data_IF_438760509641
#
_entry.id   IF_438760509641
#
_cell.length_a   1.000
_cell.length_b   1.000
_cell.length_c   1.000
_cell.angle_alpha   90.00
_cell.angle_beta   90.00
_cell.angle_gamma   90.00
#
_symmetry.space_group_name_H-M   'P 1'
#
loop_
_entity.id
_entity.type
_entity.pdbx_description
1 polymer ?
#
# COMPACT_ATOMS: atom_id res chain seq x y z
N UNK A 1 -11.66 -2.51 -15.29
CA UNK A 1 -12.60 -2.90 -14.36
C UNK A 1 -12.18 -1.64 -12.85
N UNK A 2 -12.46 -1.26 -12.02
CA UNK A 2 -12.43 -0.56 -11.23
C UNK A 2 -12.30 -1.47 -9.59
N UNK A 3 -11.91 -0.62 -8.21
CA UNK A 3 -12.30 -1.28 -7.01
C UNK A 3 -13.88 -1.22 -6.83
N UNK A 4 -14.33 -2.12 -5.74
CA UNK A 4 -15.65 -2.18 -4.99
C UNK A 4 -15.52 -1.38 -4.51
N UNK A 5 -17.25 -0.17 -4.83
CA UNK A 5 -17.70 0.82 -4.32
C UNK A 5 -17.21 1.09 -2.47
N UNK A 6 -17.62 0.00 -1.86
CA UNK A 6 -17.31 -0.13 -0.45
C UNK A 6 -15.76 0.20 0.12
N UNK A 7 -14.55 -0.05 -1.30
CA UNK A 7 -13.31 0.08 -0.44
C UNK A 7 -13.54 1.67 -0.64
N UNK A 8 -13.61 2.08 -1.68
CA UNK A 8 -13.71 3.33 -2.38
C UNK A 8 -14.05 4.57 -1.13
N UNK A 9 -15.45 3.94 -0.70
CA UNK A 9 -15.64 4.35 0.49
C UNK A 9 -15.09 4.84 1.74
N UNK A 10 -14.88 3.59 2.13
CA UNK A 10 -13.89 3.20 3.46
C UNK A 10 -12.35 4.42 3.34
N UNK A 11 -11.86 4.06 1.80
CA UNK A 11 -10.32 4.92 1.85
C UNK A 11 -10.54 6.17 0.71
N UNK A 12 -12.06 6.35 1.07
CA UNK A 12 -12.17 8.44 0.53
C UNK A 12 -11.38 8.85 1.23
N UNK A 13 -11.12 8.97 2.46
CA UNK A 13 -10.49 9.95 3.86
C UNK A 13 -9.19 9.93 3.55
N UNK A 14 -8.47 9.07 2.77
CA UNK A 14 -6.93 8.41 2.86
C UNK A 14 -6.17 9.26 2.09
N UNK A 15 -4.97 9.87 2.06
CA UNK A 15 -4.20 10.36 1.15
C UNK A 15 -2.88 8.51 0.88
N UNK A 16 -3.11 7.90 1.91
CA UNK A 16 -2.18 6.68 2.13
C UNK A 16 -2.80 5.32 2.23
N UNK A 17 -3.23 4.75 1.42
CA UNK A 17 -4.24 3.45 1.46
C UNK A 17 -3.56 2.43 2.29
N UNK A 18 -2.51 2.63 3.68
CA UNK A 18 -1.66 1.86 4.48
C UNK A 18 -1.42 2.05 5.88
N UNK A 19 -1.47 1.75 6.65
CA UNK A 19 -1.11 2.39 8.24
C UNK A 19 0.24 2.74 8.71
N UNK A 20 0.88 3.16 7.11
CA UNK A 20 1.88 4.47 7.49
C UNK A 20 1.67 5.47 7.44
N UNK A 21 2.04 6.67 8.31
CA UNK A 21 1.80 8.32 8.05
C UNK A 21 2.93 8.62 7.36
N UNK A 22 2.72 9.92 6.63
CA UNK A 22 3.21 10.75 5.74
C UNK A 22 4.54 10.66 6.79
N UNK A 23 5.21 11.00 7.76
CA UNK A 23 6.41 11.33 8.26
C UNK A 23 7.18 9.69 8.36
N UNK A 24 6.35 8.80 8.59
CA UNK A 24 7.32 7.47 8.35
C UNK A 24 7.59 7.32 6.80
N UNK A 25 6.74 7.37 5.60
CA UNK A 25 7.60 7.43 3.92
C UNK A 25 7.95 8.42 3.66
N UNK A 26 8.30 9.72 4.59
CA UNK A 26 9.33 10.53 4.64
C UNK A 26 10.46 10.19 4.62
N UNK A 27 10.43 9.53 5.74
CA UNK A 27 11.75 8.96 6.60
C UNK A 27 12.53 7.34 5.75
N UNK A 28 11.02 6.70 5.12
CA UNK A 28 11.38 5.52 4.61
C UNK A 28 12.20 6.49 3.12
N UNK A 29 11.96 7.15 2.62
CA UNK A 29 12.03 7.55 0.99
C UNK A 29 13.64 8.41 1.37
N UNK A 30 13.90 9.37 2.34
CA UNK A 30 15.22 9.91 3.29
C UNK A 30 16.15 8.11 3.33
N UNK A 31 16.02 7.42 4.31
CA UNK A 31 16.61 5.96 4.66
C UNK A 31 17.47 5.42 3.38
N UNK A 32 16.65 5.64 2.29
CA UNK A 32 17.06 4.58 0.79
C UNK A 32 17.81 5.26 0.56
N UNK A 33 18.40 6.51 0.55
CA UNK A 33 19.53 7.08 0.60
C UNK A 33 20.03 7.46 -1.31
N UNK A 34 18.80 7.24 -2.17
CA UNK A 34 19.39 7.29 -3.31
C UNK A 34 18.78 9.03 -4.04
N UNK A 35 19.93 9.31 -5.21
CA UNK A 35 20.40 10.13 -5.57
C UNK A 35 18.91 11.10 -6.20
N UNK A 36 18.84 12.68 -6.06
CA UNK A 36 17.60 13.16 -7.02
C UNK A 36 17.97 12.35 -8.65
N UNK A 37 16.66 12.45 -8.98
CA UNK A 37 16.72 12.07 -10.56
C UNK A 37 16.10 10.83 -10.45
N UNK A 38 16.72 9.77 -9.75
CA UNK A 38 16.07 8.31 -8.95
C UNK A 38 14.41 8.45 -10.30
N UNK A 39 14.59 7.07 -10.55
CA UNK A 39 13.66 7.15 -11.72
C UNK A 39 12.57 5.59 -10.78
N UNK A 40 11.30 6.14 -10.54
CA UNK A 40 10.50 5.19 -10.05
C UNK A 40 9.37 4.48 -10.70
N UNK A 41 8.91 3.69 -10.23
CA UNK A 41 7.73 2.96 -10.85
C UNK A 41 7.08 2.31 -9.50
N UNK A 42 5.72 3.03 -9.18
CA UNK A 42 4.94 2.53 -8.35
C UNK A 42 3.77 1.50 -8.85
N UNK A 43 3.59 0.83 -8.80
CA UNK A 43 2.53 -0.47 -8.92
C UNK A 43 1.63 -0.29 -8.41
N UNK A 44 0.32 -0.17 -8.21
CA UNK A 44 -0.97 -0.13 -7.73
C UNK A 44 -0.93 1.36 -6.64
N UNK A 45 -0.43 2.50 -7.57
CA UNK A 45 -0.09 3.71 -6.70
C UNK A 45 -0.76 4.76 -5.84
N UNK A 46 -2.13 3.74 -5.52
CA UNK A 46 -3.14 4.31 -4.48
C UNK A 46 -2.97 6.34 -5.25
N UNK A 47 -3.48 6.75 -4.26
CA UNK A 47 -3.50 8.36 -4.15
C UNK A 47 -2.18 8.98 -5.08
N UNK A 48 -1.39 8.19 -4.13
CA UNK A 48 0.19 8.93 -5.33
C UNK A 48 1.05 9.66 -4.48
N UNK A 49 0.54 9.56 -2.97
CA UNK A 49 1.16 10.49 -2.12
C UNK A 49 2.43 10.12 -2.19
N UNK A 50 2.98 8.92 -2.15
CA UNK A 50 4.16 8.24 -1.96
C UNK A 50 5.17 9.23 -3.27
N UNK A 51 4.92 9.39 -4.56
CA UNK A 51 5.43 9.42 -5.62
C UNK A 51 5.90 11.14 -5.22
N UNK A 52 4.64 11.61 -5.43
CA UNK A 52 4.34 12.46 -5.73
C UNK A 52 4.63 13.46 -4.27
N UNK A 53 5.46 13.14 -2.45
CA UNK A 53 6.34 13.59 -2.13
C UNK A 53 7.59 13.36 -2.35
N UNK A 54 8.05 12.63 -2.66
CA UNK A 54 9.33 11.84 -3.02
C UNK A 54 9.61 12.62 -4.40
N UNK A 55 8.67 12.86 -5.06
CA UNK A 55 9.25 13.97 -6.18
C UNK A 55 9.48 15.00 -5.82
N UNK A 56 9.14 15.91 -4.89
CA UNK A 56 9.09 17.28 -4.30
C UNK A 56 10.43 17.10 -3.24
N UNK A 57 10.36 16.19 -2.44
CA UNK A 57 11.20 16.52 -1.44
C UNK A 57 12.87 15.80 -1.75
N UNK A 58 12.35 15.03 -2.73
CA UNK A 58 13.59 14.35 -2.74
C UNK A 58 14.43 14.21 -4.06
N UNK A 59 13.28 15.28 -4.76
CA UNK A 59 13.70 15.11 -6.68
C UNK A 59 13.57 13.78 -7.19
N UNK A 60 12.49 13.03 -7.16
CA UNK A 60 12.70 11.62 -8.31
C UNK A 60 11.59 12.03 -8.92
N UNK A 61 11.54 11.15 -9.91
CA UNK A 61 11.20 11.26 -11.31
C UNK A 61 9.72 9.70 -11.08
N UNK A 62 8.76 9.48 -11.55
CA UNK A 62 8.26 8.24 -11.97
C UNK A 62 7.03 8.27 -12.57
N UNK A 63 6.68 6.42 -12.79
CA UNK A 63 4.98 6.59 -13.14
C UNK A 63 4.21 5.68 -12.22
N UNK A 64 3.54 6.17 -11.54
CA UNK A 64 2.43 5.29 -11.00
C UNK A 64 1.04 4.76 -11.74
N UNK A 65 1.03 3.53 -11.22
CA UNK A 65 -0.36 2.74 -12.42
C UNK A 65 -1.22 2.66 -10.97
N UNK A 66 -2.46 2.45 -11.36
CA UNK A 66 -3.50 2.19 -10.46
C UNK A 66 -4.88 1.93 -11.03
N UNK A 67 -5.77 1.13 -10.78
CA UNK A 67 -6.78 0.34 -11.49
C UNK A 67 -8.08 1.36 -11.01
N UNK A 68 -7.46 1.79 -9.93
CA UNK A 68 -8.93 2.83 -9.92
C UNK A 68 -8.61 4.43 -10.39
N UNK A 69 -9.94 4.85 -11.30
CA UNK A 69 -10.39 5.79 -11.78
C UNK A 69 -9.92 6.89 -10.51
N UNK A 70 -11.04 6.47 -9.21
CA UNK A 70 -10.91 7.77 -8.41
C UNK A 70 -9.31 7.92 -7.98
N UNK A 71 -8.86 7.44 -7.21
CA UNK A 71 -7.58 7.09 -7.01
C UNK A 71 -6.52 7.88 -8.31
N UNK A 72 -6.39 7.43 -9.26
CA UNK A 72 -5.88 8.07 -10.29
C UNK A 72 -6.11 9.46 -10.05
N UNK A 73 -6.86 10.06 -10.33
CA UNK A 73 -7.35 11.58 -10.41
C UNK A 73 -6.88 12.06 -9.06
N UNK A 74 -7.05 11.74 -7.67
CA UNK A 74 -6.44 12.12 -6.68
C UNK A 74 -5.20 12.34 -7.00
N UNK A 75 -4.83 11.19 -7.14
CA UNK A 75 -2.57 11.16 -7.83
C UNK A 75 -2.26 12.57 -8.79
N UNK A 76 -3.48 12.38 -9.92
CA UNK A 76 -2.89 13.86 -10.68
C UNK A 76 -3.24 14.89 -10.04
N UNK A 77 -4.08 15.71 -9.14
CA UNK A 77 -4.27 16.28 -8.44
C UNK A 77 -3.03 16.85 -7.66
N UNK A 78 -3.24 15.45 -6.69
CA UNK A 78 -1.40 15.64 -6.16
C UNK A 78 -0.58 16.44 -6.31
N UNK A 79 -0.53 15.46 -7.40
CA UNK A 79 1.18 16.06 -8.44
C UNK A 79 0.95 17.65 -8.65
N UNK A 80 -0.29 18.06 -9.22
CA UNK A 80 -0.76 19.27 -9.43
C UNK A 80 -0.82 20.44 -8.27
N UNK A 81 -0.99 19.86 -6.97
CA UNK A 81 -0.80 20.29 -6.09
C UNK A 81 0.87 20.67 -5.26
N UNK A 82 1.53 19.83 -5.24
CA UNK A 82 2.82 20.06 -4.96
C UNK A 82 3.27 20.65 -5.83
N UNK A 83 3.42 20.95 -6.96
CA UNK A 83 3.86 21.51 -8.44
C UNK A 83 4.91 20.27 -8.97
N UNK A 84 4.62 19.18 -8.78
CA UNK A 84 5.53 18.35 -8.96
C UNK A 84 4.74 17.10 -10.58
N UNK A 85 3.79 17.78 -11.07
CA UNK A 85 3.04 17.52 -12.37
C UNK A 85 3.73 17.22 -13.79
N UNK A 86 5.57 17.39 -13.71
CA UNK A 86 6.18 17.69 -14.62
C UNK A 86 6.87 16.61 -14.17
N UNK A 87 7.37 16.17 -13.48
CA UNK A 87 8.49 15.39 -12.51
C UNK A 87 7.57 13.34 -12.27
N UNK A 88 6.21 13.45 -12.39
CA UNK A 88 5.77 12.31 -11.97
C UNK A 88 4.44 11.81 -12.85
N UNK A 89 4.28 10.85 -13.57
CA UNK A 89 2.86 10.34 -14.52
C UNK A 89 2.06 9.43 -13.55
N UNK A 90 0.63 9.80 -13.33
CA UNK A 90 0.09 8.68 -13.25
C UNK A 90 -0.86 8.29 -14.16
N UNK A 91 -0.91 6.91 -14.43
CA UNK A 91 -1.43 6.16 -15.27
C UNK A 91 -2.94 5.51 -14.97
N UNK A 92 -3.91 5.29 -15.31
CA UNK A 92 -5.15 4.43 -14.99
C UNK A 92 -5.02 3.41 -15.62
N UNK A 93 -4.91 2.31 -15.26
CA UNK A 93 -4.83 0.80 -15.47
C UNK A 93 -4.30 -0.32 -14.67
N UNK A 94 -4.32 -1.49 -15.46
CA UNK A 94 -3.78 -2.63 -14.25
C UNK A 94 -2.90 -2.67 -14.25
N UNK A 95 -1.97 -2.74 -12.85
CA UNK A 95 -0.89 -2.71 -12.73
C UNK A 95 -0.04 -4.13 -12.93
N UNK A 96 -1.00 -5.65 -12.54
CA UNK A 96 -0.81 -6.58 -12.83
C UNK A 96 0.20 -6.84 -14.35
N UNK A 97 0.82 -7.72 -13.89
CA UNK A 97 2.11 -7.37 -15.85
C UNK A 97 2.34 -6.00 -16.03
N UNK A 98 2.25 -4.90 -15.60
CA UNK A 98 2.51 -3.82 -16.28
C UNK A 98 4.16 -3.76 -16.19
N UNK A 99 5.12 -3.30 -16.71
CA UNK A 99 6.34 -3.53 -17.27
C UNK A 99 6.84 -1.97 -17.62
N UNK A 100 7.80 -1.22 -16.81
CA UNK A 100 8.14 0.25 -17.30
C UNK A 100 8.54 -0.02 -18.64
N UNK A 101 8.57 0.92 -19.73
CA UNK A 101 9.50 1.28 -21.20
C UNK A 101 10.94 1.35 -21.20
N UNK A 102 11.71 1.78 -19.98
CA UNK A 102 12.99 1.75 -19.62
C UNK A 102 13.12 1.60 -17.92
N UNK A 103 13.95 0.36 -18.14
CA UNK A 103 14.62 0.12 -16.53
C UNK A 103 14.65 1.40 -15.35
N UNK A 104 13.64 0.91 -15.03
CA UNK A 104 14.10 2.47 -13.75
C UNK A 104 14.75 1.78 -12.41
N UNK A 105 15.15 3.00 -11.54
CA UNK A 105 15.68 2.44 -10.42
C UNK A 105 15.34 1.84 -8.89
N UNK A 106 14.03 2.10 -8.98
CA UNK A 106 13.37 2.08 -7.67
C UNK A 106 11.86 1.54 -8.12
N UNK A 107 11.82 -0.05 -7.97
CA UNK A 107 10.30 -0.34 -8.14
C UNK A 107 9.22 -0.82 -7.03
N UNK A 108 8.25 -0.15 -7.18
CA UNK A 108 7.49 -0.59 -5.99
C UNK A 108 5.85 -1.13 -6.00
N UNK A 109 5.78 -1.85 -4.90
CA UNK A 109 4.57 -2.12 -4.96
C UNK A 109 3.66 -2.09 -3.27
N UNK A 110 2.91 -1.02 -2.68
CA UNK A 110 3.04 -0.74 -1.29
C UNK A 110 1.82 -0.99 -0.70
N UNK A 111 0.89 -2.53 -0.85
CA UNK A 111 -0.15 -3.05 -0.43
C UNK A 111 -1.11 -3.17 -0.68
N UNK A 112 -0.23 -4.08 -2.43
CA UNK A 112 -1.11 -4.95 -3.23
C UNK A 112 -0.40 -6.07 -3.75
N UNK A 113 0.36 -6.48 -3.53
CA UNK A 113 0.89 -7.80 -3.68
C UNK A 113 -0.12 -9.11 -4.13
N UNK A 114 -1.45 -8.51 -4.13
CA UNK A 114 -1.69 -9.81 -5.23
C UNK A 114 -2.05 -9.34 -6.75
N UNK A 115 -1.58 -8.23 -7.33
CA UNK A 115 -1.10 -8.07 -8.51
C UNK A 115 0.20 -9.16 -9.35
N UNK A 116 0.39 -9.53 -8.56
CA UNK A 116 1.66 -10.86 -8.92
C UNK A 116 1.25 -12.56 -7.91
N UNK A 117 0.43 -12.31 -6.94
CA UNK A 117 -0.23 -13.55 -6.83
C UNK A 117 0.55 -13.70 -5.47
N UNK A 118 0.71 -12.81 -5.00
CA UNK A 118 1.86 -12.44 -3.24
C UNK A 118 3.05 -12.12 -3.76
N UNK A 119 3.57 -12.06 -2.30
CA UNK A 119 5.06 -11.36 -2.65
C UNK A 119 6.11 -12.26 -3.38
N UNK A 120 5.65 -13.31 -3.91
CA UNK A 120 6.89 -13.91 -4.67
C UNK A 120 6.75 -13.48 -6.54
N UNK A 121 5.45 -13.47 -6.83
CA UNK A 121 5.02 -13.12 -8.47
C UNK A 121 5.14 -11.60 -8.02
N UNK A 122 4.70 -10.83 -7.40
CA UNK A 122 4.83 -9.39 -7.06
C UNK A 122 6.47 -8.86 -7.35
N UNK A 123 7.54 -9.75 -6.04
CA UNK A 123 8.49 -9.55 -6.46
C UNK A 123 9.49 -9.68 -7.98
N UNK A 124 8.75 -10.80 -8.95
CA UNK A 124 9.32 -10.86 -10.36
C UNK A 124 8.81 -10.08 -10.54
N UNK A 125 7.27 -9.25 -10.82
CA UNK A 125 7.14 -8.00 -11.37
C UNK A 125 7.86 -7.22 -11.43
N UNK A 126 8.07 -7.01 -10.43
CA UNK A 126 8.63 -5.48 -10.16
C UNK A 126 9.95 -5.64 -10.79
N UNK A 127 10.81 -6.77 -10.53
CA UNK A 127 12.38 -7.12 -10.77
C UNK A 127 12.14 -6.57 -12.48
N UNK A 128 11.16 -6.97 -12.98
CA UNK A 128 11.54 -6.76 -14.93
C UNK A 128 11.40 -5.42 -15.11
N UNK A 129 11.41 -5.01 -14.17
CA UNK A 129 11.06 -3.13 -14.86
C UNK A 129 12.98 -2.85 -13.78
N UNK A 130 13.55 -3.24 -13.50
CA UNK A 130 14.40 -2.80 -12.31
C UNK A 130 15.71 -2.75 -13.42
N UNK A 131 16.51 -1.50 -13.36
CA UNK A 131 18.11 -2.02 -13.72
C UNK A 131 19.06 -3.03 -12.72
N UNK A 132 20.10 -3.47 -13.52
CA UNK A 132 20.64 -4.01 -12.49
C UNK A 132 21.29 -2.98 -11.39
N UNK A 133 21.21 -3.68 -10.30
CA UNK A 133 21.78 -3.04 -8.46
C UNK A 133 20.38 -2.07 -8.49
N UNK A 134 19.35 -2.04 -8.92
CA UNK A 134 17.41 -1.14 -8.47
C UNK A 134 17.57 -1.78 -7.34
N UNK A 135 16.33 -1.40 -6.69
CA UNK A 135 16.03 -1.49 -5.34
C UNK A 135 14.39 -2.06 -5.83
N UNK A 136 13.69 -2.79 -4.87
CA UNK A 136 12.18 -2.46 -4.62
C UNK A 136 11.61 -2.45 -3.46
N UNK A 137 10.59 -2.27 -3.81
CA UNK A 137 9.51 -1.81 -2.41
C UNK A 137 8.54 -2.72 -2.16
N UNK A 138 8.49 -3.48 -1.12
CA UNK A 138 7.18 -4.24 -0.93
C UNK A 138 6.76 -3.96 0.20
N UNK A 139 5.37 -3.56 0.12
CA UNK A 139 4.50 -3.04 1.68
C UNK A 139 3.66 -4.26 1.47
N UNK A 140 3.82 -5.24 2.87
CA UNK A 140 2.88 -6.40 2.92
C UNK A 140 2.55 -6.34 4.57
N UNK A 141 1.23 -6.88 4.90
CA UNK A 141 0.49 -7.34 5.52
C UNK A 141 1.37 -8.64 6.66
N UNK A 142 1.48 -9.30 7.36
CA UNK A 142 1.75 -9.92 8.74
C UNK A 142 1.60 -10.06 9.65
N UNK A 143 1.60 -11.11 10.32
CA UNK A 143 1.34 -11.97 11.56
C UNK A 143 1.99 -11.19 12.79
N UNK A 144 1.52 -10.58 13.61
CA UNK A 144 2.36 -10.14 14.78
C UNK A 144 2.46 -11.79 15.70
N UNK A 145 1.51 -12.31 15.92
CA UNK A 145 1.72 -13.65 16.40
C UNK A 145 0.64 -14.90 15.47
N UNK A 146 0.58 -15.67 15.32
CA UNK A 146 -0.28 -16.59 14.80
C UNK A 146 -1.39 -16.25 15.21
N UNK A 147 -2.82 -16.40 14.62
CA UNK A 147 -4.20 -16.40 14.65
C UNK A 147 -4.00 -17.59 15.38
N UNK A 148 -4.97 -18.19 16.23
CA UNK A 148 -5.34 -19.57 17.00
C UNK A 148 -6.38 -19.80 16.33
N UNK A 149 -6.90 -19.93 14.87
CA UNK A 149 -7.64 -20.24 14.46
C UNK A 149 -8.50 -19.21 13.00
N UNK A 150 -8.83 -19.77 11.90
CA UNK A 150 -9.59 -19.72 10.90
C UNK A 150 -10.76 -18.44 10.86
N UNK A 151 -11.05 -18.17 12.19
CA UNK A 151 -12.25 -17.14 12.61
C UNK A 151 -11.14 -16.00 12.93
N UNK A 152 -10.11 -16.26 13.77
CA UNK A 152 -9.44 -14.86 14.13
C UNK A 152 -8.72 -14.26 12.39
N UNK A 153 -8.41 -14.99 11.98
CA UNK A 153 -7.59 -14.89 10.68
C UNK A 153 -8.99 -13.65 10.05
N UNK A 154 -9.83 -14.71 9.74
CA UNK A 154 -11.34 -13.51 8.82
C UNK A 154 -11.19 -12.48 9.30
N UNK A 155 -11.37 -12.42 10.84
CA UNK A 155 -11.45 -11.09 11.76
C UNK A 155 -10.41 -10.04 11.44
N UNK A 156 -9.75 -10.23 10.98
CA UNK A 156 -8.54 -9.66 10.93
C UNK A 156 -8.27 -9.34 8.81
N UNK A 157 -9.54 -9.58 8.34
CA UNK A 157 -9.51 -9.57 6.72
C UNK A 157 -9.03 -10.60 6.20
N UNK A 158 -8.09 -11.48 6.70
CA UNK A 158 -7.67 -12.13 6.06
C UNK A 158 -8.77 -13.70 5.55
N UNK A 159 -8.48 -14.78 4.55
CA UNK A 159 -9.35 -15.76 4.24
C UNK A 159 -9.19 -16.44 4.77
N UNK A 160 -7.58 -16.95 5.27
CA UNK A 160 -7.03 -18.15 6.23
C UNK A 160 -5.73 -17.56 7.23
N UNK A 161 -5.53 -18.54 7.97
CA UNK A 161 -4.04 -18.03 8.72
C UNK A 161 -2.79 -17.94 7.92
N UNK A 162 -3.14 -18.74 6.70
CA UNK A 162 -1.94 -18.71 5.69
C UNK A 162 -1.54 -17.71 4.64
N UNK A 163 -2.80 -17.31 4.97
CA UNK A 163 -2.52 -16.14 4.00
C UNK A 163 -1.12 -14.90 4.05
N UNK A 164 -0.84 -14.46 5.31
CA UNK A 164 0.71 -14.12 5.95
C UNK A 164 1.33 -14.75 7.06
N UNK A 165 2.50 -14.17 6.79
CA UNK A 165 3.44 -14.83 7.19
C UNK A 165 3.79 -14.31 8.75
N UNK A 166 4.20 -14.59 9.95
CA UNK A 166 5.07 -14.17 10.77
C UNK A 166 6.46 -13.18 9.83
N UNK A 167 6.84 -11.90 10.91
CA UNK A 167 7.45 -11.58 10.15
C UNK A 167 9.24 -11.91 10.08
N UNK A 168 9.52 -12.66 11.15
CA UNK A 168 10.86 -13.11 10.85
C UNK A 168 11.07 -14.13 9.33
N UNK A 169 9.26 -15.31 9.05
CA UNK A 169 9.20 -15.70 7.86
C UNK A 169 8.95 -15.17 6.63
N UNK A 170 8.35 -13.81 6.55
CA UNK A 170 8.35 -12.88 5.33
C UNK A 170 9.60 -12.65 4.84
N UNK A 171 10.65 -12.04 6.13
CA UNK A 171 11.74 -11.48 5.46
C UNK A 171 12.67 -13.10 5.61
N UNK A 172 12.36 -14.13 5.77
CA UNK A 172 13.16 -15.76 5.37
C UNK A 172 13.02 -15.95 4.24
N UNK A 173 11.52 -15.37 3.57
CA UNK A 173 11.07 -15.88 2.07
C UNK A 173 12.03 -14.67 1.36
N UNK A 174 11.77 -13.50 1.44
CA UNK A 174 12.66 -12.84 0.77
C UNK A 174 14.21 -13.02 0.52
N UNK A 175 15.16 -13.58 1.38
CA UNK A 175 15.77 -14.51 1.40
C UNK A 175 15.95 -15.28 0.26
N UNK A 176 15.18 -16.00 0.34
CA UNK A 176 14.82 -17.21 -0.61
C UNK A 176 15.11 -16.88 -2.02
N UNK A 177 13.92 -16.05 -2.02
CA UNK A 177 13.67 -15.20 -3.30
C UNK A 177 14.99 -14.59 -3.89
N UNK A 178 16.20 -14.60 -3.12
CA UNK A 178 17.34 -14.14 -3.62
C UNK A 178 17.66 -12.62 -3.43
N UNK A 179 16.58 -12.15 -2.26
CA UNK A 179 16.67 -11.02 -2.14
C UNK A 179 17.53 -10.90 -0.73
N UNK A 180 18.12 -9.03 -0.25
CA UNK A 180 18.68 -8.79 0.38
C UNK A 180 17.52 -7.68 1.14
N UNK A 181 17.15 -7.77 2.58
CA UNK A 181 16.45 -6.45 3.22
C UNK A 181 17.31 -6.13 3.65
N UNK A 182 17.42 -4.49 2.98
CA UNK A 182 18.19 -3.11 3.00
C UNK A 182 17.83 -2.26 4.21
N UNK A 183 16.50 -2.28 3.95
CA UNK A 183 15.70 -1.17 4.84
C UNK A 183 14.30 -1.74 5.41
N UNK A 184 13.42 -1.26 6.20
CA UNK A 184 12.59 -1.88 6.79
C UNK A 184 11.79 -0.58 7.51
N UNK A 185 10.64 -0.55 6.95
CA UNK A 185 9.82 0.60 7.20
C UNK A 185 8.41 -0.27 8.46
N UNK A 186 8.05 -0.18 9.83
CA UNK A 186 6.98 -0.59 10.01
C UNK A 186 6.00 -0.20 10.53
N UNK A 187 4.69 -0.01 10.32
CA UNK A 187 3.70 0.95 11.05
C UNK A 187 3.58 -0.01 12.58
N UNK A 188 3.71 1.54 13.19
CA UNK A 188 2.85 1.13 14.48
C UNK A 188 1.99 1.14 14.99
N UNK A 189 1.53 0.86 16.95
CA UNK A 189 -0.06 0.91 16.70
C UNK A 189 -0.47 1.97 16.46
N UNK A 190 -0.05 3.16 17.02
CA UNK A 190 -1.05 4.23 16.72
C UNK A 190 -1.19 4.64 15.46
N UNK A 191 -0.09 4.35 14.23
CA UNK A 191 -0.52 4.60 13.26
C UNK A 191 -1.56 3.75 12.24
N UNK A 192 -1.81 2.70 12.77
CA UNK A 192 -2.82 1.06 12.65
C UNK A 192 -4.08 2.02 13.50
N UNK A 193 -3.95 2.64 14.70
CA UNK A 193 -5.28 2.68 14.98
C UNK A 193 -5.74 3.90 14.59
N UNK A 194 -4.88 5.04 13.70
CA UNK A 194 -5.43 6.28 13.22
C UNK A 194 -5.76 5.85 12.17
N UNK A 195 -5.00 4.49 10.88
CA UNK A 195 -5.71 4.38 9.73
C UNK A 195 -7.32 3.92 10.28
N UNK A 196 -7.32 2.74 10.76
CA UNK A 196 -8.49 2.28 10.79
C UNK A 196 -9.60 3.15 11.52
N UNK A 197 -9.26 4.02 12.47
CA UNK A 197 -10.29 5.36 12.75
C UNK A 197 -10.62 6.08 11.37
N UNK A 198 -9.94 6.28 10.96
CA UNK A 198 -10.16 7.50 9.76
C UNK A 198 -11.20 6.67 8.52
N UNK A 199 -11.05 5.65 8.39
CA UNK A 199 -11.92 4.68 7.60
C UNK A 199 -13.78 4.15 8.19
N UNK A 200 -13.31 4.38 9.29
CA UNK A 200 -14.74 4.51 10.26
C UNK A 200 -15.22 6.03 10.04
N UNK A 201 -14.49 6.87 10.45
CA UNK A 201 -14.65 8.34 9.76
C UNK A 201 -15.21 8.60 8.62
N UNK A 202 -14.76 7.96 7.49
CA UNK A 202 -15.05 8.04 6.09
C UNK A 202 -16.12 7.39 5.71
N UNK A 203 -16.68 6.03 6.35
CA UNK A 203 -17.89 6.02 6.04
C UNK A 203 -19.23 6.69 6.89
N UNK A 204 -18.81 6.97 7.88
CA UNK A 204 -20.05 7.92 9.03
C UNK A 204 -20.16 9.03 7.78
N UNK A 205 -19.07 9.65 7.38
CA UNK A 205 -19.65 10.91 6.84
C UNK A 205 -19.73 10.52 5.23
N UNK A 206 -19.95 9.33 4.70
CA UNK A 206 -20.31 9.15 3.47
C UNK A 206 -22.14 8.37 3.55
N UNK A 207 -22.52 7.92 4.85
CA UNK A 207 -23.47 7.45 5.34
C UNK A 207 -24.87 9.11 5.32
N UNK A 208 -24.10 9.81 5.93
CA UNK A 208 -24.47 11.21 6.24
C UNK A 208 -24.97 11.81 4.86
N UNK A 209 -24.26 11.80 3.47
CA UNK A 209 -24.41 12.57 2.88
C UNK A 209 -25.61 11.62 1.59
N UNK A 210 -25.06 10.07 1.77
CA UNK A 210 -25.95 9.28 1.25
C UNK A 210 -26.50 8.21 1.33
N UNK A 211 -27.99 8.49 2.25
CA UNK A 211 -28.37 8.01 3.44
C UNK A 211 -29.57 6.57 3.13
N UNK A 212 -29.76 7.03 1.67
CA UNK A 212 -30.50 6.31 0.49
C UNK A 212 -30.11 5.46 -0.58
N UNK A 213 -28.55 5.41 -0.42
CA UNK A 213 -27.85 4.58 -1.24
C UNK A 213 -28.47 3.14 -1.27
N UNK A 214 -28.25 2.15 -1.90
CA UNK A 214 -28.17 0.63 -1.72
C UNK A 214 -27.24 0.40 -1.11
N UNK A 215 -25.65 0.69 -0.95
CA UNK A 215 -24.92 0.60 0.07
C UNK A 215 -25.10 1.02 1.51
N UNK A 216 -26.09 1.65 1.77
CA UNK A 216 -26.04 2.17 2.59
C UNK A 216 -26.24 1.29 4.38
N UNK A 217 -27.11 -0.15 3.99
CA UNK A 217 -27.56 -1.10 4.52
C UNK A 217 -25.94 -1.64 5.29
N UNK A 218 -24.97 -1.91 4.24
CA UNK A 218 -23.82 -2.96 4.29
C UNK A 218 -23.26 -1.66 4.62
N UNK A 219 -22.83 -0.50 4.23
CA UNK A 219 -21.56 0.71 5.10
C UNK A 219 -22.21 0.91 6.67
N UNK A 220 -23.13 0.55 7.09
CA UNK A 220 -23.89 0.53 8.42
C UNK A 220 -23.45 -0.40 9.20
N UNK A 221 -23.57 -1.68 8.54
CA UNK A 221 -23.28 -2.77 9.63
C UNK A 221 -21.67 -3.02 9.41
N UNK A 222 -20.81 -2.67 8.47
CA UNK A 222 -19.27 -2.51 8.85
C UNK A 222 -19.19 -1.83 9.66
N UNK A 223 -19.79 -0.62 9.93
CA UNK A 223 -19.46 0.86 10.99
C UNK A 223 -19.66 0.15 12.13
N UNK A 224 -20.57 -0.57 12.12
CA UNK A 224 -21.41 -0.75 13.60
C UNK A 224 -20.42 -2.13 14.04
N UNK A 225 -19.74 -2.71 13.45
CA UNK A 225 -18.86 -4.48 13.68
C UNK A 225 -17.41 -3.93 13.53
N UNK A 226 -17.00 -2.88 12.87
CA UNK A 226 -15.31 -2.88 12.46
C UNK A 226 -14.77 -2.52 13.89
N UNK A 227 -15.37 -1.28 14.63
CA UNK A 227 -14.51 -0.83 15.54
C UNK A 227 -14.23 -1.91 16.72
N UNK A 228 -14.94 -2.56 16.72
CA UNK A 228 -14.70 -3.69 17.97
C UNK A 228 -14.05 -5.02 17.44
N UNK A 229 -14.36 -5.10 16.26
CA UNK A 229 -13.45 -6.24 15.66
C UNK A 229 -11.78 -5.84 15.48
N UNK A 230 -11.31 -4.98 15.10
CA UNK A 230 -10.41 -3.96 15.25
C UNK A 230 -9.54 -4.42 16.59
N UNK A 231 -10.76 -3.97 17.65
CA UNK A 231 -9.75 -3.30 19.03
C UNK A 231 -9.77 -4.60 19.47
N UNK A 232 -10.29 -5.99 19.06
CA UNK A 232 -10.30 -7.50 19.21
C UNK A 232 -9.14 -8.16 18.77
N UNK A 233 -9.40 -7.86 17.14
CA UNK A 233 -8.38 -8.95 16.34
C UNK A 233 -7.39 -8.26 15.80
N UNK A 234 -7.73 -7.10 15.07
CA UNK A 234 -6.35 -6.68 14.02
C UNK A 234 -5.33 -5.95 15.14
N UNK A 235 -5.92 -5.47 15.95
CA UNK A 235 -4.78 -4.65 16.99
C UNK A 235 -3.67 -5.66 17.20
N UNK A 236 -4.37 -7.01 17.70
CA UNK A 236 -3.58 -7.71 18.43
C UNK A 236 -2.59 -8.76 17.07
N UNK A 237 -3.43 -9.24 15.97
CA UNK A 237 -2.59 -10.21 15.52
C UNK A 237 -2.37 -9.59 14.21
N UNK A 238 -2.45 -8.53 13.84
CA UNK A 238 -2.34 -7.86 12.39
C UNK A 238 -1.08 -6.59 12.12
N UNK A 239 -0.01 -7.16 11.39
CA UNK A 239 0.96 -5.62 11.51
C UNK A 239 0.76 -5.95 9.43
N UNK A 240 1.88 -4.27 9.47
CA UNK A 240 2.23 -4.37 7.96
C UNK A 240 3.64 -3.05 7.87
N UNK A 241 4.16 -3.43 6.78
CA UNK A 241 5.27 -2.58 6.80
C UNK A 241 5.74 -2.56 5.37
N UNK A 242 6.59 -2.12 4.87
CA UNK A 242 7.41 -1.87 3.92
C UNK A 242 8.98 -2.26 4.08
N UNK A 243 9.24 -2.89 3.02
CA UNK A 243 10.50 -3.74 3.25
C UNK A 243 11.40 -3.52 1.67
N UNK A 244 12.38 -2.26 1.82
CA UNK A 244 13.33 -2.52 0.51
C UNK A 244 14.04 -3.76 0.44
N UNK A 245 14.88 -4.03 -0.79
CA UNK A 245 14.91 -5.29 -1.24
C UNK A 245 15.85 -4.92 -2.51
N UNK A 246 17.30 -5.26 -2.08
CA UNK A 246 17.99 -5.97 -3.35
C UNK A 246 18.69 -7.27 -3.67
N UNK A 247 18.85 -7.70 -4.86
CA UNK A 247 19.00 -8.75 -5.30
C UNK A 247 20.73 -9.39 -4.89
N UNK A 248 20.74 -10.26 -4.65
CA UNK A 248 22.15 -10.87 -3.99
C UNK A 248 23.07 -10.87 -5.23
#
# INVERSE_FOLDING_TARGET
MDLPRIFTIRESGHRIHNPLTADKFATLGASLRLPAGTRVLDLASGSGEMLCTWARDLGFTGTGVDISTLFTEQARARAAELGVADRVEFVHGDAAGHVAVQPVDLAACVGATWIGDGVAGTAELLRRSLRPGGMMLIGEPFWRQTPPDEETARACHATSVADFLLLPELIEQFQELGYDVVEMMLSDQNSWDRYAAAQWLSMRRWLDENPDDELAPEVREELTTEPAHYARYGREYLSWGVFALMKR
#
